data_IF_225164191216
#
_entry.id   IF_225164191216
#
_cell.length_a   1.000
_cell.length_b   1.000
_cell.length_c   1.000
_cell.angle_alpha   90.00
_cell.angle_beta   90.00
_cell.angle_gamma   90.00
#
_symmetry.space_group_name_H-M   'P 1'
#
loop_
_entity.id
_entity.type
_entity.pdbx_description
1 polymer ?
#
# COMPACT_ATOMS: atom_id res chain seq x y z
N UNK A 1 22.66 34.11 -9.29
CA UNK A 1 21.64 33.70 -10.23
C UNK A 1 20.70 33.09 -8.79
N UNK A 2 21.93 31.93 -8.11
CA UNK A 2 21.02 30.96 -6.98
C UNK A 2 20.85 32.07 -5.41
N UNK A 3 21.44 33.11 -5.41
CA UNK A 3 21.29 33.82 -4.21
C UNK A 3 20.15 34.89 -4.44
N UNK A 4 19.84 35.31 -5.75
CA UNK A 4 18.89 36.25 -6.74
C UNK A 4 17.62 35.34 -6.64
N UNK A 5 17.30 33.88 -6.05
CA UNK A 5 16.47 32.92 -6.36
C UNK A 5 15.84 32.82 -4.79
N UNK A 6 16.87 33.08 -3.95
CA UNK A 6 16.58 32.55 -2.78
C UNK A 6 15.71 33.57 -2.12
N UNK A 7 16.95 34.87 -2.24
CA UNK A 7 16.06 36.15 -1.93
C UNK A 7 14.86 36.80 -2.26
N UNK A 8 14.30 35.49 -3.60
CA UNK A 8 12.61 35.88 -3.99
C UNK A 8 11.87 34.92 -3.30
N UNK A 9 12.19 33.99 -2.38
CA UNK A 9 11.80 32.74 -1.69
C UNK A 9 11.41 31.55 -2.28
N UNK A 10 11.94 31.37 -3.47
CA UNK A 10 12.04 30.44 -4.40
C UNK A 10 13.18 28.95 -3.66
N UNK A 11 12.72 28.06 -3.69
CA UNK A 11 13.38 26.94 -3.57
C UNK A 11 14.62 26.43 -4.25
N UNK A 12 15.65 26.61 -3.96
CA UNK A 12 16.93 26.41 -5.06
C UNK A 12 17.62 25.15 -4.63
N UNK A 13 17.64 23.73 -5.37
CA UNK A 13 17.55 22.74 -5.86
C UNK A 13 19.35 22.30 -6.43
N UNK A 14 19.92 22.06 -6.02
CA UNK A 14 21.13 21.21 -7.16
C UNK A 14 20.36 20.20 -7.91
N UNK A 15 21.54 19.84 -9.04
CA UNK A 15 21.03 18.92 -10.12
C UNK A 15 21.28 17.39 -8.96
N UNK A 16 22.16 17.09 -8.56
CA UNK A 16 22.27 15.91 -8.29
C UNK A 16 20.72 15.73 -7.06
N UNK A 17 20.47 16.64 -6.19
CA UNK A 17 18.93 16.61 -5.60
C UNK A 17 18.08 16.58 -6.95
N UNK A 18 17.92 16.96 -7.56
CA UNK A 18 16.94 17.42 -8.42
C UNK A 18 16.90 15.92 -9.05
N UNK A 19 17.90 15.16 -9.57
CA UNK A 19 18.25 13.78 -10.25
C UNK A 19 17.81 12.55 -9.43
N UNK A 20 18.32 12.76 -7.90
CA UNK A 20 17.74 11.62 -7.07
C UNK A 20 16.53 11.57 -6.92
N UNK A 21 15.93 12.91 -6.49
CA UNK A 21 14.58 13.17 -6.47
C UNK A 21 13.68 12.59 -7.71
N UNK A 22 13.74 12.60 -8.69
CA UNK A 22 13.31 11.99 -9.81
C UNK A 22 13.06 10.55 -9.90
N UNK A 23 14.85 10.26 -9.50
CA UNK A 23 14.90 8.95 -9.61
C UNK A 23 13.75 8.31 -8.69
N UNK A 24 13.91 8.70 -7.54
CA UNK A 24 12.94 8.07 -6.29
C UNK A 24 11.77 8.02 -6.77
N UNK A 25 11.42 9.00 -7.23
CA UNK A 25 9.60 8.94 -7.90
C UNK A 25 9.44 8.40 -8.87
N UNK A 26 10.29 7.48 -10.25
CA UNK A 26 10.23 6.83 -10.61
C UNK A 26 10.50 5.25 -10.54
N UNK A 27 11.42 5.20 -9.29
CA UNK A 27 11.19 3.73 -8.59
C UNK A 27 10.25 3.58 -7.96
N UNK A 28 9.12 4.78 -6.95
CA UNK A 28 8.52 4.54 -6.31
C UNK A 28 7.09 4.47 -7.45
N UNK A 29 6.92 4.76 -8.18
CA UNK A 29 5.86 4.28 -9.69
C UNK A 29 5.79 2.99 -10.01
N UNK A 30 7.32 2.55 -9.95
CA UNK A 30 7.46 1.43 -10.76
C UNK A 30 7.78 0.29 -9.43
N UNK A 31 7.24 0.58 -8.32
CA UNK A 31 7.78 -0.01 -7.64
C UNK A 31 7.15 -1.77 -7.30
N UNK A 32 6.01 -1.21 -7.59
CA UNK A 32 5.15 -2.82 -7.82
C UNK A 32 5.74 -4.23 -8.64
N UNK A 33 6.51 -3.43 -9.44
CA UNK A 33 6.46 -4.46 -10.57
C UNK A 33 8.27 -4.99 -10.08
N UNK A 34 8.80 -4.25 -9.35
CA UNK A 34 9.64 -4.63 -8.96
C UNK A 34 9.72 -5.89 -7.58
N UNK A 35 8.71 -5.89 -7.21
CA UNK A 35 8.28 -6.80 -6.24
C UNK A 35 7.85 -8.47 -6.51
N UNK A 36 8.96 -8.68 -7.01
CA UNK A 36 9.05 -10.27 -7.54
C UNK A 36 8.46 -10.95 -6.53
N UNK A 37 8.44 -12.25 -6.80
CA UNK A 37 8.39 -13.41 -6.38
C UNK A 37 9.58 -13.80 -5.34
N UNK A 38 10.62 -13.53 -5.76
CA UNK A 38 12.20 -14.09 -5.12
C UNK A 38 12.12 -12.70 -4.40
N UNK A 39 11.99 -11.45 -4.30
CA UNK A 39 12.14 -10.40 -3.26
C UNK A 39 11.35 -10.71 -2.25
N UNK A 40 10.04 -11.17 -2.58
CA UNK A 40 8.27 -11.10 -1.88
C UNK A 40 9.35 -12.26 -0.59
N UNK A 41 9.64 -13.65 -1.19
CA UNK A 41 10.25 -14.75 -0.91
C UNK A 41 11.43 -14.26 0.48
N UNK A 42 12.59 -13.08 -0.14
CA UNK A 42 13.47 -12.69 0.53
C UNK A 42 12.68 -11.65 1.42
N UNK A 43 11.88 -11.02 1.78
CA UNK A 43 11.72 -10.17 2.80
C UNK A 43 10.78 -11.08 3.91
N UNK A 44 9.73 -12.02 3.78
CA UNK A 44 9.71 -13.30 4.48
C UNK A 44 10.87 -13.99 5.06
N UNK A 45 11.74 -14.13 4.53
CA UNK A 45 12.65 -14.89 5.03
C UNK A 45 13.29 -14.27 6.41
N UNK A 46 13.42 -13.12 5.58
CA UNK A 46 14.68 -11.91 6.67
C UNK A 46 13.80 -11.55 8.16
N UNK A 47 12.39 -11.76 8.22
CA UNK A 47 11.84 -12.01 9.43
C UNK A 47 12.72 -12.24 10.45
N UNK A 48 12.61 -11.27 11.78
CA UNK A 48 12.83 -12.51 13.27
C UNK A 48 12.37 -13.60 13.72
N UNK A 49 13.27 -14.19 14.31
CA UNK A 49 12.77 -15.97 14.78
C UNK A 49 11.47 -15.88 15.23
N UNK A 50 11.27 -14.59 15.95
CA UNK A 50 9.84 -14.27 16.55
C UNK A 50 8.51 -14.46 15.77
N UNK A 51 8.99 -14.92 14.41
CA UNK A 51 7.91 -14.39 13.31
C UNK A 51 7.65 -15.38 12.76
N UNK A 52 8.87 -16.33 12.82
CA UNK A 52 8.88 -17.56 11.88
C UNK A 52 7.41 -18.65 12.43
N UNK A 53 7.29 -18.64 13.34
CA UNK A 53 6.19 -19.48 14.12
C UNK A 53 4.93 -19.15 12.46
N UNK A 54 4.59 -17.82 12.55
CA UNK A 54 3.94 -16.95 11.90
C UNK A 54 3.41 -17.54 10.51
N UNK A 55 4.48 -17.48 9.78
CA UNK A 55 5.18 -18.05 8.78
C UNK A 55 4.69 -19.00 8.01
N UNK A 56 5.40 -20.07 9.07
CA UNK A 56 4.81 -21.61 8.93
C UNK A 56 3.82 -22.37 9.08
N UNK A 57 2.75 -20.85 9.65
CA UNK A 57 1.17 -21.78 10.09
C UNK A 57 0.33 -20.97 9.21
N UNK A 58 1.08 -19.99 8.42
CA UNK A 58 0.09 -19.00 7.31
C UNK A 58 0.53 -19.71 6.01
N UNK A 59 2.20 -19.62 5.87
CA UNK A 59 2.35 -20.03 4.47
C UNK A 59 3.10 -21.57 4.00
N UNK A 60 2.49 -22.44 3.75
CA UNK A 60 1.69 -22.11 2.00
C UNK A 60 0.20 -23.16 2.78
N UNK A 61 0.16 -23.26 3.46
CA UNK A 61 -0.60 -23.72 4.83
C UNK A 61 -2.17 -23.12 4.65
N UNK A 62 -2.31 -21.64 4.51
CA UNK A 62 -3.61 -20.85 4.60
C UNK A 62 -3.13 -20.22 3.19
N UNK A 63 -2.25 -19.73 2.78
CA UNK A 63 -1.91 -18.76 1.47
C UNK A 63 -1.09 -19.18 0.98
N UNK A 64 -0.43 -18.99 -0.58
CA UNK A 64 0.98 -18.83 -1.17
C UNK A 64 1.70 -17.72 -1.10
N UNK A 65 2.85 -17.77 -1.03
CA UNK A 65 3.50 -16.76 -1.23
C UNK A 65 3.04 -15.79 -2.38
N UNK A 66 2.59 -16.09 -3.50
CA UNK A 66 2.44 -15.23 -4.69
C UNK A 66 0.84 -14.75 -4.19
N UNK A 67 -0.20 -15.36 -3.19
CA UNK A 67 -0.94 -14.08 -2.71
C UNK A 67 -0.55 -13.40 -1.79
N UNK A 68 0.55 -13.77 -1.12
CA UNK A 68 1.36 -12.55 -0.38
C UNK A 68 1.84 -11.24 -1.52
N UNK A 69 2.01 -11.82 -2.10
CA UNK A 69 2.99 -10.85 -3.22
C UNK A 69 1.87 -10.28 -3.42
N UNK A 70 0.74 -10.41 -4.03
CA UNK A 70 -0.22 -9.73 -4.95
C UNK A 70 -0.85 -8.77 -3.68
N UNK A 71 -0.68 -9.15 -2.55
CA UNK A 71 -1.47 -8.45 -1.28
C UNK A 71 -0.49 -7.66 -1.27
N UNK A 72 0.77 -7.13 -0.71
CA UNK A 72 2.30 -6.48 -0.88
C UNK A 72 1.96 -5.63 -2.40
N UNK A 73 1.94 -6.22 -3.78
CA UNK A 73 1.78 -5.26 -4.47
C UNK A 73 0.44 -4.13 -4.67
N UNK A 74 -0.57 -4.74 -4.25
CA UNK A 74 -1.86 -3.69 -4.23
C UNK A 74 -1.55 -2.66 -3.08
N UNK A 75 -0.70 -2.94 -1.76
CA UNK A 75 -0.65 -1.42 -0.85
C UNK A 75 0.50 -0.63 -1.58
N UNK A 76 1.56 -1.69 -2.50
CA UNK A 76 2.74 -0.60 -2.85
C UNK A 76 2.16 0.00 -3.59
N UNK A 77 0.91 -0.12 -4.67
CA UNK A 77 0.53 0.52 -5.80
C UNK A 77 -0.67 1.81 -5.37
N UNK A 78 -0.39 1.69 -4.05
CA UNK A 78 -1.50 2.32 -2.79
C UNK A 78 -0.90 3.11 -2.07
N UNK A 79 0.78 3.07 -2.80
CA UNK A 79 1.61 4.16 -1.60
C UNK A 79 2.20 3.80 -0.21
N UNK A 80 0.82 2.82 0.53
CA UNK A 80 1.02 2.03 1.69
C UNK A 80 2.77 1.45 1.93
N UNK A 81 3.24 2.03 3.22
CA UNK A 81 4.07 1.30 3.82
C UNK A 81 3.70 -0.09 3.54
N UNK A 82 5.02 -1.48 3.04
CA UNK A 82 4.68 -2.58 3.69
C UNK A 82 6.27 -2.92 5.04
N UNK A 83 6.41 -2.02 5.76
CA UNK A 83 7.72 -2.32 6.48
C UNK A 83 7.32 -2.95 7.30
N UNK A 84 5.95 -2.92 8.43
CA UNK A 84 5.38 -3.65 9.39
C UNK A 84 4.84 -5.02 8.74
N UNK A 85 5.87 -5.66 8.05
CA UNK A 85 5.39 -7.03 7.25
C UNK A 85 4.59 -8.22 8.32
N UNK A 86 5.24 -8.32 9.78
CA UNK A 86 4.71 -9.28 10.50
C UNK A 86 3.10 -8.77 10.44
N UNK A 87 2.50 -7.70 11.17
CA UNK A 87 1.02 -6.87 11.15
C UNK A 87 0.73 -7.19 9.83
N UNK A 88 1.27 -7.47 8.58
CA UNK A 88 0.61 -7.42 7.29
C UNK A 88 0.33 -9.08 7.10
N UNK A 89 1.25 -10.05 7.85
CA UNK A 89 0.95 -11.17 7.54
C UNK A 89 0.05 -11.94 8.22
N UNK A 90 -0.23 -10.90 9.64
CA UNK A 90 -1.19 -11.21 10.13
C UNK A 90 -2.63 -10.99 10.12
N UNK A 91 -2.79 -9.92 9.47
CA UNK A 91 -4.07 -9.34 9.01
C UNK A 91 -4.40 -10.45 7.48
N UNK A 92 -3.30 -10.65 6.56
CA UNK A 92 -3.60 -12.02 5.78
C UNK A 92 -4.57 -12.99 6.89
N UNK A 93 -3.80 -13.47 7.90
CA UNK A 93 -4.05 -14.79 8.23
C UNK A 93 -5.65 -14.64 8.67
N UNK A 94 -5.95 -13.30 9.23
CA UNK A 94 -7.39 -13.36 9.56
C UNK A 94 -8.42 -12.97 8.88
N UNK A 95 -7.91 -12.58 7.34
CA UNK A 95 -8.79 -12.53 5.89
C UNK A 95 -9.31 -13.31 5.14
N UNK A 96 -7.36 -14.19 5.31
CA UNK A 96 -7.15 -15.56 3.96
C UNK A 96 -8.46 -16.79 4.28
N UNK A 97 -9.09 -17.18 5.67
CA UNK A 97 -10.41 -18.33 5.66
C UNK A 97 -11.40 -17.70 5.24
N UNK A 98 -11.67 -16.99 5.46
CA UNK A 98 -13.31 -15.76 4.70
C UNK A 98 -12.95 -16.11 3.42
N UNK A 99 -12.36 -15.53 2.27
CA UNK A 99 -12.43 -15.30 0.91
C UNK A 99 -10.63 -15.61 0.61
N UNK A 100 -10.71 -15.99 -0.29
CA UNK A 100 -9.36 -16.15 -1.43
C UNK A 100 -9.57 -15.10 -2.46
N UNK A 101 -10.02 -14.46 -2.42
CA UNK A 101 -9.99 -12.86 -3.24
C UNK A 101 -9.32 -11.88 -2.62
N UNK A 102 -7.79 -11.71 -3.92
CA UNK A 102 -6.77 -10.97 -2.82
C UNK A 102 -7.44 -9.54 -2.37
N UNK A 103 -8.87 -9.08 -3.83
CA UNK A 103 -9.20 -7.39 -3.35
C UNK A 103 -9.66 -7.70 -2.01
N UNK A 104 -10.62 -8.76 -1.28
CA UNK A 104 -11.00 -8.71 -0.10
C UNK A 104 -9.88 -8.81 0.92
N UNK A 105 -8.66 -9.49 0.71
CA UNK A 105 -7.73 -9.88 1.55
C UNK A 105 -7.01 -8.42 1.50
N UNK A 106 -6.77 -7.61 0.71
CA UNK A 106 -6.26 -6.62 0.87
C UNK A 106 -6.79 -5.67 1.20
N UNK A 107 -8.09 -5.42 1.18
CA UNK A 107 -9.09 -4.45 2.01
C UNK A 107 -9.35 -4.29 3.24
N UNK A 108 -8.65 -5.79 3.81
CA UNK A 108 -9.02 -6.08 5.10
C UNK A 108 -7.43 -5.70 5.55
N UNK A 109 -6.65 -6.16 5.14
CA UNK A 109 -5.08 -5.26 5.64
C UNK A 109 -5.45 -3.74 5.53
N UNK A 110 -5.70 -3.46 4.81
CA UNK A 110 -5.61 -2.06 4.52
C UNK A 110 -6.28 -1.16 6.10
N UNK A 111 -7.57 -2.16 6.07
CA UNK A 111 -8.10 -1.29 7.57
C UNK A 111 -7.36 -2.05 8.91
N UNK A 112 -6.73 -3.10 8.74
CA UNK A 112 -5.73 -3.52 9.85
C UNK A 112 -4.55 -2.23 10.14
N UNK A 113 -3.97 -1.69 8.64
CA UNK A 113 -3.37 -0.66 8.75
C UNK A 113 -3.69 0.78 8.81
N UNK A 114 -4.66 0.97 9.15
CA UNK A 114 -5.48 2.58 9.03
C UNK A 114 -4.57 3.16 10.09
N UNK A 115 -4.21 3.25 11.01
CA UNK A 115 -3.50 3.88 12.11
C UNK A 115 -2.15 4.67 11.17
N UNK A 116 -1.31 3.70 10.35
CA UNK A 116 -0.12 3.75 9.75
C UNK A 116 -0.71 4.66 8.28
N UNK A 117 -2.19 4.57 8.06
CA UNK A 117 -2.47 5.04 6.65
C UNK A 117 -2.80 6.78 6.70
N UNK A 118 -3.52 6.51 8.51
CA UNK A 118 -4.37 7.70 8.75
C UNK A 118 -2.73 8.81 9.04
N UNK A 119 -1.61 8.29 9.82
CA UNK A 119 -0.42 9.14 10.28
C UNK A 119 0.14 9.44 9.03
N UNK A 120 0.04 9.01 7.70
CA UNK A 120 0.85 8.94 6.85
C UNK A 120 0.57 10.57 5.87
N UNK A 121 -0.85 10.85 6.08
CA UNK A 121 -1.60 11.94 6.13
C UNK A 121 -2.42 13.11 6.37
N UNK A 122 -1.73 13.04 7.92
CA UNK A 122 -1.97 13.55 8.55
C UNK A 122 -0.97 15.06 8.26
N UNK A 123 -1.92 16.25 8.63
CA UNK A 123 -1.49 17.60 8.61
C UNK A 123 -0.97 17.79 9.78
N UNK A 124 0.03 18.54 9.91
CA UNK A 124 0.75 19.42 10.90
C UNK A 124 -0.24 19.72 11.98
N UNK A 125 -1.86 20.27 11.91
CA UNK A 125 -2.82 20.47 13.09
C UNK A 125 -3.47 19.14 13.61
N UNK A 126 -3.31 18.16 12.66
CA UNK A 126 -3.98 16.74 13.60
C UNK A 126 -4.84 16.25 12.25
N UNK A 127 -5.27 17.21 11.53
CA UNK A 127 -6.41 16.40 10.22
C UNK A 127 -5.70 15.72 8.83
N UNK A 128 -6.54 14.86 8.62
CA UNK A 128 -6.09 14.36 7.75
C UNK A 128 -6.73 15.29 5.95
N UNK A 129 -6.10 16.05 5.47
CA UNK A 129 -6.78 16.66 4.35
C UNK A 129 -7.60 15.68 3.45
N UNK A 130 -9.07 15.93 2.92
CA UNK A 130 -9.74 14.83 2.80
C UNK A 130 -10.52 15.59 1.18
N UNK A 131 -10.88 14.76 0.13
CA UNK A 131 -11.89 15.27 -0.71
C UNK A 131 -12.83 13.94 -0.38
N UNK A 132 -13.90 14.76 -0.41
CA UNK A 132 -15.52 14.09 -0.31
C UNK A 132 -15.83 13.82 -1.43
N UNK A 133 -16.87 12.79 -2.17
CA UNK A 133 -17.88 12.95 -2.97
C UNK A 133 -18.61 13.66 -2.98
N UNK A 134 -19.78 14.30 -3.65
CA UNK A 134 -20.84 14.73 -3.27
C UNK A 134 -22.35 13.26 -3.48
N UNK A 135 -23.33 13.77 -2.85
CA UNK A 135 -24.08 12.41 -2.93
C UNK A 135 -24.72 12.14 -3.40
N UNK A 136 -24.49 13.13 -5.10
CA UNK A 136 -25.05 12.38 -6.15
C UNK A 136 -23.98 11.99 -6.74
N UNK A 137 -22.53 11.81 -6.93
CA UNK A 137 -21.41 11.01 -7.57
C UNK A 137 -21.69 10.07 -6.59
N UNK A 138 -22.05 9.81 -5.28
CA UNK A 138 -22.05 8.25 -4.71
C UNK A 138 -23.10 7.20 -5.00
N UNK A 139 -24.44 7.85 -5.27
CA UNK A 139 -25.34 7.23 -5.99
C UNK A 139 -25.17 6.64 -7.46
N UNK A 140 -24.83 8.19 -7.97
CA UNK A 140 -23.99 7.66 -9.66
C UNK A 140 -23.45 6.35 -9.48
N UNK A 141 -22.32 6.36 -8.85
CA UNK A 141 -21.24 5.50 -8.47
C UNK A 141 -21.95 3.72 -7.89
N UNK A 142 -22.94 3.78 -6.80
CA UNK A 142 -23.77 2.49 -6.42
C UNK A 142 -24.39 2.31 -7.42
N UNK A 143 -24.91 2.79 -7.89
CA UNK A 143 -26.20 2.17 -9.23
C UNK A 143 -25.57 1.65 -10.26
N UNK A 144 -24.43 2.10 -10.53
CA UNK A 144 -23.22 1.50 -11.54
C UNK A 144 -22.68 0.57 -11.43
N UNK A 145 -22.58 0.03 -9.46
CA UNK A 145 -21.60 -1.50 -9.96
C UNK A 145 -22.45 -2.50 -10.11
N UNK A 146 -22.00 -3.68 -10.76
CA UNK A 146 -22.29 -4.63 -11.14
C UNK A 146 -21.64 -5.99 -11.11
N UNK A 147 -22.45 -7.00 -10.75
CA UNK A 147 -21.91 -7.88 -9.83
C UNK A 147 -22.57 -8.26 -8.18
N UNK A 148 -21.99 -9.31 -7.64
CA UNK A 148 -22.73 -9.72 -6.63
C UNK A 148 -21.73 -10.04 -5.74
N UNK A 149 -21.76 -9.61 -4.08
CA UNK A 149 -20.52 -9.92 -3.03
C UNK A 149 -19.12 -9.23 -3.85
N UNK A 150 -18.57 -10.06 -3.38
CA UNK A 150 -16.97 -9.61 -3.77
C UNK A 150 -16.32 -9.48 -5.31
N UNK A 151 -17.11 -9.84 -6.33
CA UNK A 151 -17.40 -9.30 -7.44
C UNK A 151 -18.15 -7.93 -8.25
N UNK A 152 -18.20 -7.24 -7.35
CA UNK A 152 -18.33 -6.45 -7.71
C UNK A 152 -17.40 -5.23 -8.26
N UNK A 153 -18.07 -5.27 -9.60
CA UNK A 153 -17.05 -4.49 -10.76
C UNK A 153 -17.65 -2.93 -10.94
N UNK A 154 -17.34 -1.81 -11.72
CA UNK A 154 -17.66 -0.38 -12.05
C UNK A 154 -17.85 -1.04 -13.91
N UNK A 155 -19.31 -1.31 -14.01
CA UNK A 155 -19.60 -1.70 -15.54
C UNK A 155 -19.39 -0.65 -16.97
#
# INVERSE_FOLDING_TARGET
>A
QRQTASLRGLTVVDAATVLTTHLTEIIRAEATELLSYAETKKLIDALPDKHRQLVSDLIPAVVTISTVQRVLQTLIAERISIRDLPSILEAIAEAAPTSANVTHISEHVRARLARQICSAIKGPDGAAPIVTLSMEWERAFAESLTGQGEDRQLA
#
